data_IF_320507657016
#
_entry.id   IF_320507657016
#
_cell.length_a   1.000
_cell.length_b   1.000
_cell.length_c   1.000
_cell.angle_alpha   90.00
_cell.angle_beta   90.00
_cell.angle_gamma   90.00
#
_symmetry.space_group_name_H-M   'P 1'
#
loop_
_entity.id
_entity.type
_entity.pdbx_description
1 polymer ?
#
# COMPACT_ATOMS: atom_id res chain seq x y z
N UNK A 1 7.16 -13.40 3.06
CA UNK A 1 6.67 -13.13 4.41
C UNK A 1 6.55 -14.11 5.04
N UNK A 2 7.75 -14.57 6.09
CA UNK A 2 7.30 -15.70 7.22
C UNK A 2 6.37 -16.10 7.87
N UNK A 3 5.90 -15.21 8.26
CA UNK A 3 4.68 -14.97 9.59
C UNK A 3 2.98 -15.39 8.36
N UNK A 4 2.75 -14.81 7.26
CA UNK A 4 1.80 -15.48 6.01
C UNK A 4 0.93 -16.15 6.76
N UNK A 5 1.23 -17.36 6.85
CA UNK A 5 0.24 -18.25 7.21
C UNK A 5 -0.60 -18.56 9.03
N UNK A 6 0.50 -18.10 9.59
CA UNK A 6 0.13 -17.61 11.11
C UNK A 6 -1.27 -16.43 10.97
N UNK A 7 -0.51 -15.19 10.49
CA UNK A 7 -1.13 -13.94 10.33
C UNK A 7 -3.22 -14.82 9.08
N UNK A 8 -3.06 -15.64 8.22
CA UNK A 8 -4.20 -15.93 7.70
C UNK A 8 -4.87 -16.56 8.54
N UNK A 9 -4.29 -17.81 9.39
CA UNK A 9 -4.96 -18.40 10.43
C UNK A 9 -6.05 -17.89 11.16
N UNK A 10 -5.30 -16.65 11.68
CA UNK A 10 -6.07 -15.64 12.84
C UNK A 10 -7.22 -14.66 11.96
N UNK A 11 -7.21 -14.35 10.95
CA UNK A 11 -7.65 -13.41 10.33
C UNK A 11 -9.32 -14.86 9.63
N UNK A 12 -9.02 -15.77 9.45
CA UNK A 12 -9.54 -17.15 8.88
C UNK A 12 -10.54 -16.94 10.24
N UNK A 13 -9.95 -17.56 11.47
CA UNK A 13 -10.80 -17.51 12.61
C UNK A 13 -11.43 -16.09 13.65
N UNK A 14 -11.78 -15.04 13.03
CA UNK A 14 -11.52 -13.87 12.75
C UNK A 14 -11.58 -12.64 13.80
N UNK A 15 -10.02 -13.20 13.69
CA UNK A 15 -8.88 -12.29 14.62
C UNK A 15 -8.66 -11.02 13.95
N UNK A 16 -8.73 -9.98 14.43
CA UNK A 16 -8.07 -8.94 13.95
C UNK A 16 -7.02 -8.80 14.44
N UNK A 17 -5.64 -8.54 13.34
CA UNK A 17 -4.58 -8.94 12.82
C UNK A 17 -3.88 -7.59 13.00
N UNK A 18 -2.91 -7.31 13.64
CA UNK A 18 -1.88 -6.08 13.52
C UNK A 18 -0.55 -6.41 13.26
N UNK A 19 -0.05 -6.23 12.15
CA UNK A 19 1.34 -7.15 11.31
C UNK A 19 1.93 -5.87 10.69
N UNK A 20 3.16 -6.34 10.49
CA UNK A 20 4.08 -5.68 9.96
C UNK A 20 4.79 -4.63 10.20
N UNK A 21 4.24 -3.79 11.65
CA UNK A 21 4.74 -2.83 12.17
C UNK A 21 5.12 -1.58 11.40
N UNK A 22 6.58 -1.59 11.29
CA UNK A 22 7.25 -0.61 10.25
C UNK A 22 8.15 -1.29 9.12
N UNK A 23 7.52 -2.04 8.38
CA UNK A 23 8.39 -2.81 7.55
C UNK A 23 8.44 -4.16 8.11
N UNK A 24 8.92 -4.71 9.02
CA UNK A 24 9.24 -6.10 9.27
C UNK A 24 11.09 -6.14 9.67
N UNK A 25 11.36 -7.52 10.07
CA UNK A 25 12.89 -7.79 9.98
C UNK A 25 12.99 -8.44 8.96
N UNK A 26 13.92 -7.72 7.97
CA UNK A 26 14.68 -8.16 6.89
C UNK A 26 15.22 -9.74 6.89
N UNK A 27 14.56 -10.92 6.74
CA UNK A 27 15.59 -12.11 6.46
C UNK A 27 15.52 -12.81 5.32
N UNK A 28 17.01 -13.19 4.71
CA UNK A 28 17.11 -14.52 3.73
C UNK A 28 16.57 -15.84 4.17
N UNK A 29 16.13 -16.67 3.75
CA UNK A 29 16.03 -17.90 3.92
C UNK A 29 16.95 -18.73 2.65
N UNK A 30 17.75 -19.67 3.36
CA UNK A 30 18.43 -20.78 2.97
C UNK A 30 18.42 -21.69 3.74
N UNK A 31 18.36 -22.82 2.74
CA UNK A 31 18.21 -24.56 3.01
C UNK A 31 17.38 -24.59 4.42
N UNK A 32 16.13 -23.48 4.35
CA UNK A 32 15.15 -23.67 5.38
C UNK A 32 15.73 -23.01 7.08
N UNK A 33 16.39 -22.42 6.39
CA UNK A 33 17.40 -21.30 7.85
C UNK A 33 17.22 -19.87 7.74
N UNK A 34 16.82 -19.04 8.23
CA UNK A 34 16.73 -17.40 8.13
C UNK A 34 18.03 -17.29 8.63
N UNK A 35 18.30 -16.16 8.12
CA UNK A 35 19.98 -15.41 8.28
C UNK A 35 19.23 -13.70 8.14
N UNK A 36 19.34 -13.27 9.37
CA UNK A 36 18.86 -11.63 9.33
C UNK A 36 19.88 -10.70 8.20
N UNK A 37 19.32 -9.83 7.47
CA UNK A 37 19.93 -9.14 6.00
C UNK A 37 20.10 -7.73 6.45
N UNK A 38 21.41 -7.21 6.46
CA UNK A 38 21.88 -5.67 6.37
C UNK A 38 20.65 -5.19 5.39
N UNK A 39 19.23 -4.45 5.57
CA UNK A 39 18.69 -4.11 4.71
C UNK A 39 17.34 -3.10 5.62
N UNK A 40 16.67 -2.38 4.87
CA UNK A 40 15.39 -2.21 5.83
C UNK A 40 13.95 -2.03 4.71
N UNK A 41 12.81 -2.94 5.39
CA UNK A 41 11.76 -3.13 4.64
C UNK A 41 10.88 -2.17 4.72
N UNK A 42 10.22 -1.12 3.75
CA UNK A 42 9.27 -0.38 3.37
C UNK A 42 7.95 -0.98 4.13
N UNK A 43 6.92 -0.72 5.43
CA UNK A 43 6.13 -0.26 5.47
C UNK A 43 5.01 -0.59 4.58
N UNK A 44 4.87 0.17 3.42
CA UNK A 44 3.42 0.15 2.41
C UNK A 44 3.97 -1.17 1.51
N UNK A 45 5.53 -1.11 1.31
CA UNK A 45 5.56 -2.61 0.26
C UNK A 45 5.40 -4.14 1.36
N UNK A 46 5.13 -3.91 2.51
CA UNK A 46 5.58 -4.89 3.82
C UNK A 46 3.57 -5.26 3.90
N UNK A 47 2.77 -4.14 3.90
CA UNK A 47 1.71 -4.31 3.64
C UNK A 47 0.84 -5.08 2.48
N UNK A 48 1.38 -3.98 1.42
CA UNK A 48 0.67 -4.49 0.41
C UNK A 48 1.17 -6.03 0.08
N UNK A 49 2.03 -6.53 0.16
CA UNK A 49 2.24 -7.73 0.52
C UNK A 49 1.84 -8.94 1.26
N UNK A 50 1.30 -8.09 1.73
CA UNK A 50 0.63 -9.26 3.44
C UNK A 50 -1.00 -9.36 2.59
N UNK A 51 -1.26 -8.01 2.18
CA UNK A 51 -2.86 -7.68 1.86
C UNK A 51 -2.87 -8.86 0.15
N UNK A 52 -1.87 -9.21 -0.57
CA UNK A 52 -1.84 -9.97 -1.40
C UNK A 52 -1.84 -11.44 -1.07
N UNK A 53 -0.92 -11.68 -0.53
CA UNK A 53 -0.83 -12.87 0.44
C UNK A 53 -2.29 -13.17 0.89
N UNK A 54 -2.83 -12.31 1.67
CA UNK A 54 -4.04 -12.43 2.48
C UNK A 54 -5.56 -12.78 1.84
N UNK A 55 -5.19 -11.82 0.28
CA UNK A 55 -6.71 -12.47 -0.38
C UNK A 55 -7.54 -10.59 0.05
N UNK A 56 -7.15 -9.72 0.49
CA UNK A 56 -7.69 -8.92 1.17
C UNK A 56 -8.54 -8.23 0.12
N UNK A 57 -9.87 -7.98 0.24
CA UNK A 57 -10.95 -7.22 -0.71
C UNK A 57 -9.94 -5.76 -1.01
N UNK A 58 -9.21 -5.44 -0.37
CA UNK A 58 -8.92 -3.75 -0.51
C UNK A 58 -7.48 -3.68 0.10
N UNK A 59 -7.07 -2.97 -0.05
CA UNK A 59 -5.82 -2.45 0.29
C UNK A 59 -5.88 -0.65 0.88
N UNK A 60 -6.05 -0.71 2.06
CA UNK A 60 -6.61 1.21 2.07
C UNK A 60 -5.18 1.98 3.08
N UNK A 61 -4.58 2.40 2.30
CA UNK A 61 -3.20 3.54 2.86
C UNK A 61 -3.79 4.90 3.60
N UNK A 62 -3.33 5.02 4.81
CA UNK A 62 -3.66 6.12 5.07
C UNK A 62 -2.15 7.18 5.39
N UNK A 63 -2.30 8.19 5.07
CA UNK A 63 -1.47 9.30 4.83
C UNK A 63 -1.57 10.44 5.63
N UNK A 64 -1.21 11.60 5.46
CA UNK A 64 -1.16 13.22 6.28
C UNK A 64 -1.91 13.85 4.79
N UNK A 65 -1.68 13.70 3.84
CA UNK A 65 -2.82 13.90 2.62
C UNK A 65 -4.17 13.30 2.25
N UNK A 66 -5.13 14.31 1.82
CA UNK A 66 -6.06 13.33 1.64
C UNK A 66 -6.63 12.62 0.64
N UNK A 67 -5.94 12.69 -0.49
CA UNK A 67 -5.60 11.98 -1.88
C UNK A 67 -3.99 12.17 -2.30
N UNK A 68 -3.79 11.10 -3.20
CA UNK A 68 -2.38 11.90 -4.47
C UNK A 68 -3.14 12.91 -5.19
N UNK A 69 -2.08 14.00 -5.62
CA UNK A 69 -1.85 14.98 -6.22
C UNK A 69 -1.18 15.14 -7.23
N UNK A 70 -1.18 15.59 -8.24
CA UNK A 70 0.03 16.07 -9.17
C UNK A 70 0.28 17.47 -8.84
N UNK A 71 1.43 17.51 -9.81
CA UNK A 71 1.98 18.66 -9.80
C UNK A 71 1.65 19.81 -7.59
N UNK A 72 2.60 18.86 -6.88
CA UNK A 72 2.41 18.92 -5.46
C UNK A 72 3.61 20.05 -5.53
N UNK A 73 3.48 20.93 -4.63
CA UNK A 73 4.11 22.11 -4.63
C UNK A 73 3.79 23.62 -4.94
N UNK A 74 3.27 22.78 -6.94
CA UNK A 74 3.29 24.48 -7.60
C UNK A 74 1.52 24.71 -7.64
N UNK A 75 1.51 25.89 -8.02
CA UNK A 75 0.09 26.58 -7.95
C UNK A 75 -0.88 25.36 -9.15
N UNK A 76 -0.29 24.73 -9.85
CA UNK A 76 -1.04 24.00 -11.09
C UNK A 76 -1.74 22.33 -10.28
N UNK A 77 -1.33 22.39 -8.47
CA UNK A 77 -1.82 21.26 -7.88
C UNK A 77 -3.09 20.64 -8.05
N UNK A 78 -3.46 19.73 -8.79
CA UNK A 78 -4.41 18.89 -9.12
C UNK A 78 -4.63 17.48 -8.39
N UNK A 79 -5.86 17.73 -7.93
CA UNK A 79 -6.41 15.98 -7.15
C UNK A 79 -6.66 14.63 -8.04
N UNK A 80 -6.10 14.27 -7.55
CA UNK A 80 -6.34 12.55 -8.55
C UNK A 80 -7.47 11.76 -8.48
N UNK A 81 -8.33 11.57 -7.98
CA UNK A 81 -9.29 11.12 -7.51
C UNK A 81 -9.12 9.24 -8.15
N UNK A 82 -8.52 9.16 -8.83
CA UNK A 82 -8.74 7.70 -9.58
C UNK A 82 -6.77 7.87 -10.32
N UNK A 83 -6.60 6.66 -10.42
CA UNK A 83 -5.42 6.37 -11.07
C UNK A 83 -5.26 4.93 -11.57
N UNK A 84 -5.45 4.52 -12.87
CA UNK A 84 -5.24 3.21 -13.36
C UNK A 84 -3.70 3.22 -13.57
N UNK A 85 -3.59 1.86 -14.19
CA UNK A 85 -1.54 1.47 -13.88
C UNK A 85 -1.23 2.12 -14.59
N UNK A 86 -1.23 2.68 -16.11
CA UNK A 86 -0.62 3.54 -16.70
C UNK A 86 -0.14 5.23 -16.12
N UNK A 87 -1.43 5.61 -15.67
CA UNK A 87 -1.16 6.64 -14.71
C UNK A 87 -0.39 6.23 -13.79
N UNK A 88 -0.70 5.61 -13.48
CA UNK A 88 0.48 5.48 -11.96
C UNK A 88 2.05 5.41 -12.19
N UNK A 89 1.66 4.34 -13.01
CA UNK A 89 3.57 4.23 -13.51
C UNK A 89 4.12 5.61 -14.05
N UNK A 90 3.12 5.97 -14.83
CA UNK A 90 3.53 7.65 -15.61
C UNK A 90 4.03 8.75 -14.57
N UNK A 91 2.74 8.76 -12.97
CA UNK A 91 3.23 9.62 -11.68
C UNK A 91 4.32 9.37 -11.01
N UNK A 92 5.05 7.94 -11.16
CA UNK A 92 6.03 7.48 -10.28
C UNK A 92 7.15 8.58 -9.81
N UNK A 93 7.88 8.65 -11.13
CA UNK A 93 9.17 9.40 -11.30
C UNK A 93 8.74 11.10 -10.49
N UNK A 94 7.43 11.56 -10.72
CA UNK A 94 7.41 12.62 -9.87
C UNK A 94 7.32 13.31 -8.42
N UNK A 95 7.23 12.10 -8.21
CA UNK A 95 6.58 11.44 -6.75
C UNK A 95 7.91 10.68 -6.30
N UNK A 96 9.12 10.42 -7.00
CA UNK A 96 10.23 9.83 -6.37
C UNK A 96 10.99 10.42 -5.23
N UNK A 97 11.03 11.84 -5.05
CA UNK A 97 11.29 12.57 -4.04
C UNK A 97 10.62 12.71 -2.12
N UNK A 98 8.94 12.35 -2.27
CA UNK A 98 8.02 12.55 -1.70
C UNK A 98 7.88 10.93 -0.67
N UNK A 99 7.34 11.09 0.38
CA UNK A 99 6.86 9.86 0.99
C UNK A 99 5.64 9.65 0.18
N UNK A 100 4.33 9.61 -0.74
CA UNK A 100 3.57 9.40 -1.36
C UNK A 100 4.04 8.48 -2.27
N UNK A 101 5.32 8.59 -2.98
CA UNK A 101 5.34 7.18 -4.15
C UNK A 101 5.48 5.86 -4.08
N UNK A 102 6.25 5.89 -2.38
CA UNK A 102 5.58 4.37 -1.91
C UNK A 102 4.87 3.48 -2.14
N UNK A 103 3.78 4.75 -1.42
CA UNK A 103 2.21 4.28 -1.15
C UNK A 103 1.59 4.05 -2.43
N UNK A 104 1.95 4.96 -3.56
CA UNK A 104 1.19 4.94 -4.94
C UNK A 104 1.42 3.36 -5.61
N UNK A 105 3.30 3.11 -5.28
CA UNK A 105 4.29 1.60 -5.52
C UNK A 105 3.44 0.84 -5.00
N UNK A 106 2.93 0.74 -3.74
CA UNK A 106 2.41 -0.40 -3.16
C UNK A 106 1.19 -0.73 -3.64
N UNK A 107 0.25 0.43 -3.71
CA UNK A 107 -0.61 0.47 -4.42
C UNK A 107 -1.16 0.08 -5.30
N UNK A 108 -0.29 -0.02 -6.39
CA UNK A 108 -0.45 -0.29 -7.99
C UNK A 108 0.19 -1.53 -8.12
N UNK A 109 0.96 -2.40 -7.41
CA UNK A 109 1.49 -3.71 -6.84
C UNK A 109 0.43 -4.58 -6.33
N UNK A 110 -0.35 -4.02 -5.48
CA UNK A 110 -1.52 -4.46 -4.52
C UNK A 110 -2.54 -4.86 -6.09
N UNK A 111 -3.12 -3.79 -6.74
CA UNK A 111 -3.53 -3.78 -7.77
C UNK A 111 -3.47 -4.65 -8.89
N UNK A 112 -2.34 -4.93 -9.33
CA UNK A 112 -1.56 -5.66 -10.36
C UNK A 112 -2.25 -6.91 -10.31
N UNK A 113 -1.56 -7.17 -8.83
CA UNK A 113 -1.57 -8.58 -8.35
C UNK A 113 -3.20 -9.33 -7.91
N UNK A 114 -4.15 -9.04 -7.43
CA UNK A 114 -4.93 -9.03 -7.06
C UNK A 114 -6.40 -8.59 -8.11
N UNK A 115 -6.08 -8.01 -9.24
CA UNK A 115 -7.00 -7.09 -9.85
C UNK A 115 -8.32 -6.41 -8.86
N UNK A 116 -8.04 -5.80 -7.91
CA UNK A 116 -8.58 -5.15 -6.78
C UNK A 116 -7.86 -3.76 -6.43
N UNK A 117 -8.86 -2.78 -5.69
CA UNK A 117 -8.37 -1.42 -6.31
C UNK A 117 -7.91 -1.04 -4.91
N UNK A 118 -6.86 -0.34 -4.97
CA UNK A 118 -6.08 0.49 -3.41
C UNK A 118 -7.01 1.19 -3.48
N UNK A 119 -6.87 2.27 -2.03
CA UNK A 119 -7.22 3.34 -1.57
C UNK A 119 -6.05 4.28 -0.91
N UNK A 120 -5.74 5.13 -1.71
CA UNK A 120 -5.04 6.33 -0.45
C UNK A 120 -5.81 7.62 0.07
N UNK A 121 -5.74 7.46 1.48
CA UNK A 121 -6.42 9.30 1.78
C UNK A 121 -5.92 9.03 2.97
N UNK A 122 -6.45 10.14 3.62
CA UNK A 122 -6.11 10.18 4.98
C UNK A 122 -6.92 9.82 5.93
N UNK A 123 -6.23 9.45 7.47
CA UNK A 123 -7.07 9.22 8.41
C UNK A 123 -8.74 9.83 8.82
N UNK A 124 -8.83 11.46 8.92
CA UNK A 124 -9.73 12.28 8.87
C UNK A 124 -10.35 12.02 7.62
N UNK A 125 -10.46 11.59 6.29
CA UNK A 125 -11.27 11.68 5.02
C UNK A 125 -11.40 9.72 4.49
N UNK A 126 -10.98 9.02 5.93
CA UNK A 126 -11.20 7.92 5.59
C UNK A 126 -12.96 7.50 4.94
N UNK A 127 -13.73 7.79 5.89
CA UNK A 127 -15.24 7.38 6.08
C UNK A 127 -15.66 8.04 4.63
N UNK A 128 -15.25 9.52 4.00
CA UNK A 128 -15.58 9.83 2.74
C UNK A 128 -15.21 9.09 1.54
N UNK A 129 -13.60 8.51 1.65
CA UNK A 129 -12.52 7.54 0.87
C UNK A 129 -13.58 6.57 0.50
N UNK A 130 -13.43 5.61 1.71
CA UNK A 130 -14.43 4.24 1.63
C UNK A 130 -16.24 4.73 0.74
N UNK A 131 -16.54 5.32 1.03
CA UNK A 131 -18.01 6.07 0.60
C UNK A 131 -17.49 6.36 -1.18
N UNK A 132 -16.66 6.76 -1.54
CA UNK A 132 -16.35 6.84 -3.13
C UNK A 132 -16.20 8.36 -3.39
N UNK A 133 -16.26 9.30 -2.14
CA UNK A 133 -16.21 11.02 -2.16
C UNK A 133 -15.07 11.61 -1.71
N UNK A 134 -13.77 10.88 -1.95
CA UNK A 134 -12.67 11.18 -1.14
C UNK A 134 -11.40 9.99 -1.57
N UNK A 135 -10.14 10.58 -1.85
CA UNK A 135 -9.06 9.82 -1.69
C UNK A 135 -8.77 9.26 -3.23
N UNK A 136 -7.56 8.61 -3.41
CA UNK A 136 -7.15 8.55 -4.81
C UNK A 136 -7.24 6.90 -4.69
N UNK A 137 -8.49 6.28 -5.64
CA UNK A 137 -8.09 5.04 -6.04
C UNK A 137 -7.28 4.25 -7.10
N UNK A 138 -6.83 3.81 -6.73
CA UNK A 138 -5.42 2.75 -7.84
C UNK A 138 -6.05 1.51 -8.10
N UNK A 139 -6.24 1.00 -9.65
CA UNK A 139 -6.62 -0.33 -10.40
C UNK A 139 -5.61 -0.50 -10.91
N UNK A 140 -5.86 -2.15 -11.55
CA UNK A 140 -5.30 -2.60 -12.46
C UNK A 140 -5.68 -2.08 -14.34
#
# INVERSE_FOLDING_TARGET
MVELEAVRTLVGAGVISVACGGGGIPVSSRNGRLAGVDAVIDKDRASALLSIGLGAERLVILTDVEAVFAGWGTDEREELPELDAEAARALLPELAEGSIGPKVEASLAFALASSREALITSAAALGNALAGRAGTRIKA
#
